data_IF_468182063106
#
_entry.id   IF_468182063106
#
_cell.length_a   1.000
_cell.length_b   1.000
_cell.length_c   1.000
_cell.angle_alpha   90.00
_cell.angle_beta   90.00
_cell.angle_gamma   90.00
#
_symmetry.space_group_name_H-M   'P 1'
#
loop_
_entity.id
_entity.type
_entity.pdbx_description
1 polymer ?
#
# COMPACT_ATOMS: atom_id res chain seq x y z
N UNK A 1 -0.10 -3.34 23.66
CA UNK A 1 0.30 -1.84 23.80
C UNK A 1 1.56 -0.91 24.58
N UNK A 2 1.03 -0.53 25.24
CA UNK A 2 1.87 0.35 26.62
C UNK A 2 2.53 -0.37 27.60
N UNK A 3 2.62 -1.61 27.75
CA UNK A 3 4.03 -2.49 28.45
C UNK A 3 4.83 -2.72 27.48
N UNK A 4 4.37 -2.23 25.91
CA UNK A 4 5.31 -2.61 24.94
C UNK A 4 6.10 -1.63 24.94
N UNK A 5 5.44 0.06 25.24
CA UNK A 5 6.36 1.27 24.89
C UNK A 5 5.66 1.93 23.76
N UNK A 6 4.71 1.42 23.04
CA UNK A 6 4.38 2.22 21.70
C UNK A 6 3.72 3.32 22.50
N UNK A 7 3.93 4.81 21.58
CA UNK A 7 3.41 5.46 21.72
C UNK A 7 1.95 6.27 21.62
N UNK A 8 1.83 6.64 22.36
CA UNK A 8 -0.14 6.87 22.44
C UNK A 8 -0.44 7.11 21.25
N UNK A 9 -0.36 7.83 20.03
CA UNK A 9 -0.57 8.20 18.73
C UNK A 9 -0.78 7.15 17.97
N UNK A 10 0.51 5.88 18.01
CA UNK A 10 0.78 4.94 17.58
C UNK A 10 -0.14 3.25 18.24
N UNK A 11 -0.88 3.63 19.15
CA UNK A 11 -1.63 2.61 20.04
C UNK A 11 -3.15 2.64 19.18
N UNK A 12 -3.48 3.24 18.08
CA UNK A 12 -4.66 3.73 17.74
C UNK A 12 -4.65 1.90 16.17
N UNK A 13 -5.54 1.70 16.44
CA UNK A 13 -5.61 0.74 15.14
C UNK A 13 -5.70 0.39 13.99
N UNK A 14 -5.09 0.18 13.23
CA UNK A 14 -4.72 0.38 11.75
C UNK A 14 -4.72 -0.32 10.72
N UNK A 15 -4.92 -0.64 9.43
CA UNK A 15 -5.09 -1.43 8.38
C UNK A 15 -3.38 -1.92 7.95
N UNK A 16 -3.24 -2.85 7.37
CA UNK A 16 -1.68 -3.03 7.23
C UNK A 16 -1.68 -2.26 5.70
N UNK A 17 -2.37 -1.77 4.85
CA UNK A 17 -2.62 -1.04 3.68
C UNK A 17 -2.63 0.49 4.41
N UNK A 18 -3.53 0.61 5.43
CA UNK A 18 -3.19 2.39 5.98
C UNK A 18 -1.92 2.77 6.29
N UNK A 19 -1.23 1.60 7.28
CA UNK A 19 0.02 1.70 7.25
C UNK A 19 1.13 2.26 6.16
N UNK A 20 1.01 1.24 5.29
CA UNK A 20 1.26 1.72 4.05
C UNK A 20 1.25 2.50 3.01
N UNK A 21 0.15 3.04 2.89
CA UNK A 21 -0.03 4.15 2.53
C UNK A 21 1.06 5.20 3.48
N UNK A 22 0.67 5.49 4.61
CA UNK A 22 1.06 6.83 5.33
C UNK A 22 2.53 6.60 5.23
N UNK A 23 3.04 5.54 5.35
CA UNK A 23 5.05 4.87 5.09
C UNK A 23 5.04 5.43 3.34
N UNK A 24 4.47 5.23 2.50
CA UNK A 24 4.89 5.67 1.43
C UNK A 24 4.78 7.37 1.46
N UNK A 25 3.36 8.03 1.86
CA UNK A 25 3.70 9.33 1.48
C UNK A 25 4.61 10.19 2.63
N UNK A 26 5.35 9.22 3.67
CA UNK A 26 6.06 9.67 4.28
C UNK A 26 7.24 10.22 3.50
N UNK A 27 7.79 8.91 2.93
CA UNK A 27 8.77 8.84 2.07
C UNK A 27 9.12 9.62 0.83
N UNK A 28 7.53 9.71 0.20
CA UNK A 28 7.14 10.73 -0.75
C UNK A 28 7.67 12.25 -0.24
N UNK A 29 7.51 12.60 0.78
CA UNK A 29 7.56 14.24 1.65
C UNK A 29 9.00 14.44 2.33
N UNK A 30 9.78 13.36 2.36
CA UNK A 30 11.29 12.88 2.58
C UNK A 30 11.94 13.31 1.19
N UNK A 31 10.96 13.41 0.08
CA UNK A 31 11.61 13.59 -1.07
C UNK A 31 12.76 12.35 -1.39
N UNK A 32 12.35 11.20 -1.26
CA UNK A 32 12.71 9.70 -1.75
C UNK A 32 12.15 9.78 -3.19
N UNK A 33 13.74 9.35 -3.29
CA UNK A 33 13.06 8.81 -5.24
C UNK A 33 13.21 7.41 -5.46
N UNK A 34 11.94 6.74 -5.87
CA UNK A 34 12.09 5.03 -5.90
C UNK A 34 11.41 4.94 -7.51
N UNK A 35 11.53 3.87 -8.21
CA UNK A 35 10.97 3.52 -9.63
C UNK A 35 9.69 2.98 -9.39
N UNK A 36 9.49 2.01 -8.47
CA UNK A 36 8.11 1.68 -8.39
C UNK A 36 8.14 0.97 -6.95
N UNK A 37 5.98 0.69 -6.39
CA UNK A 37 5.99 0.08 -5.23
C UNK A 37 5.76 -1.45 -5.24
N UNK A 38 6.42 -2.14 -4.58
CA UNK A 38 6.23 -3.76 -5.12
C UNK A 38 5.39 -4.15 -3.42
N UNK A 39 4.51 -4.59 -3.82
CA UNK A 39 3.69 -5.23 -2.57
C UNK A 39 3.81 -6.68 -2.57
N UNK A 40 3.04 -7.10 -1.39
CA UNK A 40 2.95 -8.92 -1.66
C UNK A 40 1.21 -9.12 -1.80
N UNK A 41 0.58 -9.90 -1.86
CA UNK A 41 -1.09 -10.80 -2.07
C UNK A 41 -1.58 -9.88 -1.44
N UNK A 42 -1.16 -9.56 0.26
CA UNK A 42 -1.96 -9.01 1.30
C UNK A 42 -2.54 -7.84 1.16
N UNK A 43 -1.92 -7.66 -0.17
CA UNK A 43 -2.21 -5.61 -0.68
C UNK A 43 -2.90 -5.88 -1.74
N UNK A 44 -2.75 -6.84 -2.83
CA UNK A 44 -3.34 -7.08 -3.93
C UNK A 44 -4.62 -7.11 -3.74
N UNK A 45 -5.35 -8.11 -2.63
CA UNK A 45 -6.90 -7.73 -2.85
C UNK A 45 -7.69 -6.59 -2.82
N UNK A 46 -6.85 -5.79 -1.59
CA UNK A 46 -7.18 -4.50 -1.72
C UNK A 46 -7.65 -3.48 -2.86
N UNK A 47 -8.77 -3.37 -3.76
CA UNK A 47 -8.90 -2.54 -4.73
C UNK A 47 -8.78 -1.12 -3.91
N UNK A 48 -8.99 -0.72 -2.69
CA UNK A 48 -8.69 0.94 -2.50
C UNK A 48 -7.07 0.94 -2.57
N UNK A 49 -6.49 -0.15 -1.58
CA UNK A 49 -4.81 0.17 -1.75
C UNK A 49 -4.12 0.47 -3.24
N UNK A 50 -4.42 -0.58 -4.10
CA UNK A 50 -3.88 0.19 -5.28
C UNK A 50 -4.61 1.33 -6.28
N UNK A 51 -5.71 1.54 -5.64
CA UNK A 51 -6.52 2.76 -6.06
C UNK A 51 -5.56 3.59 -5.96
N UNK A 52 -5.05 3.86 -4.24
CA UNK A 52 -4.04 5.12 -3.32
C UNK A 52 -3.29 5.02 -3.82
N UNK A 53 -2.17 4.12 -4.34
CA UNK A 53 -1.48 3.97 -5.33
C UNK A 53 -1.31 5.06 -6.64
N UNK A 54 -2.59 4.58 -7.43
CA UNK A 54 -2.59 5.59 -8.40
C UNK A 54 -2.52 6.92 -8.45
N UNK A 55 -3.34 6.96 -7.61
CA UNK A 55 -3.77 8.55 -6.91
C UNK A 55 -2.21 8.72 -6.38
N UNK A 56 -1.56 8.24 -6.51
CA UNK A 56 -0.06 9.13 -6.17
C UNK A 56 0.53 8.93 -7.22
N UNK A 57 0.11 8.87 -8.29
CA UNK A 57 1.12 8.73 -9.76
C UNK A 57 2.05 7.69 -10.08
N UNK A 58 2.09 6.55 -8.85
CA UNK A 58 3.30 5.56 -8.48
C UNK A 58 2.88 5.03 -9.44
N UNK A 59 4.29 4.33 -9.83
CA UNK A 59 4.40 2.59 -10.70
C UNK A 59 4.35 1.59 -9.83
N UNK A 60 3.83 0.77 -10.18
CA UNK A 60 3.04 -0.37 -9.08
C UNK A 60 3.08 -1.55 -9.50
N UNK A 61 3.43 -2.87 -9.04
CA UNK A 61 3.19 -4.14 -8.72
C UNK A 61 2.95 -4.64 -7.72
N UNK A 62 1.59 -5.61 -7.52
CA UNK A 62 1.18 -6.14 -6.15
C UNK A 62 0.99 -8.08 -6.34
N UNK A 63 1.76 -8.51 -5.79
CA UNK A 63 1.04 -9.74 -5.87
C UNK A 63 -0.76 -9.74 -6.09
N UNK A 64 -1.08 -10.89 -6.77
CA UNK A 64 -2.29 -11.24 -6.42
C UNK A 64 -2.43 -12.89 -6.21
N UNK A 65 -3.49 -13.54 -5.41
CA UNK A 65 -3.80 -14.83 -4.99
C UNK A 65 -4.35 -15.06 -5.88
N UNK A 66 -4.12 -16.78 -6.56
CA UNK A 66 -4.29 -17.81 -7.53
C UNK A 66 -5.55 -17.21 -7.71
N UNK A 67 -7.06 -16.96 -6.92
CA UNK A 67 -8.23 -17.20 -7.03
C UNK A 67 -8.89 -15.90 -7.58
N UNK A 68 -7.89 -14.83 -7.55
CA UNK A 68 -8.11 -13.66 -8.16
C UNK A 68 -8.82 -13.60 -9.64
N UNK A 69 -9.56 -13.31 -9.96
CA UNK A 69 -9.96 -12.95 -11.30
C UNK A 69 -9.78 -12.03 -12.27
N UNK A 70 -8.78 -11.65 -12.74
CA UNK A 70 -7.67 -10.70 -13.91
C UNK A 70 -8.46 -10.72 -15.42
N UNK A 71 -8.41 -9.65 -15.72
CA UNK A 71 -9.17 -9.71 -16.91
C UNK A 71 -7.98 -8.85 -17.58
N UNK A 72 -7.54 -9.30 -18.78
CA UNK A 72 -7.06 -8.71 -20.10
C UNK A 72 -7.09 -6.60 -20.60
N UNK A 73 -6.61 -5.97 -20.12
CA UNK A 73 -6.54 -4.46 -20.59
C UNK A 73 -6.81 -5.18 -21.93
N UNK A 74 -8.79 -4.70 -22.21
CA UNK A 74 -8.93 -4.07 -23.63
C UNK A 74 -8.26 -2.97 -23.75
N UNK A 75 -7.41 -3.22 -25.38
CA UNK A 75 -6.92 -2.07 -25.84
C UNK A 75 -8.27 -1.22 -26.19
N UNK A 76 -7.54 0.47 -26.28
CA UNK A 76 -8.64 1.30 -26.86
C UNK A 76 -8.09 1.45 -28.07
#
# INVERSE_FOLDING_TARGET
>A
MAKAGVPEPMRLSRTKPEIALDEIDRLIAAGVRFGAVLAEAGYGLSRAFRQALNARGLTWAVGLPKHQKVYPMMSR
#
